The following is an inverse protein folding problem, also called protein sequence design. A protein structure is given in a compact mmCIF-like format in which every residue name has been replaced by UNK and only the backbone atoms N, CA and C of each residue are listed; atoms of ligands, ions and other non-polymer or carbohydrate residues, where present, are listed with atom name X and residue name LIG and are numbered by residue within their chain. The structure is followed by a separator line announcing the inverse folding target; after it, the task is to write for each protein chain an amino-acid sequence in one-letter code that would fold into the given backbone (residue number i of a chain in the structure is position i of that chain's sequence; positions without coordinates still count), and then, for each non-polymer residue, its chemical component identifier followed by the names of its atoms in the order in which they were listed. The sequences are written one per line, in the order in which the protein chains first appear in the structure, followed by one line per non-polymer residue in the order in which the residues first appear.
data_IF_722168070852
#
_entry.id   IF_722168070852
#
_cell.length_a   1.000
_cell.length_b   1.000
_cell.length_c   1.000
_cell.angle_alpha   90.00
_cell.angle_beta   90.00
_cell.angle_gamma   90.00
#
_symmetry.space_group_name_H-M   'P 1'
#
loop_
_entity.id
_entity.type
_entity.pdbx_description
1 polymer ?
#
# COMPACT_ATOMS: atom_id res chain seq x y z
N UNK A 1 -7.97 -11.84 -26.35
CA UNK A 1 -7.98 -12.82 -25.09
C UNK A 1 -8.25 -12.18 -23.83
N UNK A 2 -10.12 -11.87 -23.91
CA UNK A 2 -10.65 -11.08 -22.81
C UNK A 2 -11.64 -11.91 -21.76
N UNK A 3 -10.98 -12.83 -21.52
CA UNK A 3 -11.63 -13.70 -20.51
C UNK A 3 -11.34 -13.34 -19.25
N UNK A 4 -12.49 -13.28 -18.22
CA UNK A 4 -12.97 -12.67 -16.63
C UNK A 4 -11.83 -12.77 -16.12
N UNK A 5 -10.75 -14.09 -15.58
CA UNK A 5 -9.59 -13.99 -15.56
C UNK A 5 -8.50 -13.33 -15.54
N UNK A 6 -8.10 -13.21 -17.36
CA UNK A 6 -6.86 -11.78 -17.34
C UNK A 6 -7.28 -11.39 -17.29
N UNK A 7 -8.59 -10.41 -16.86
CA UNK A 7 -8.39 -8.83 -15.98
C UNK A 7 -8.33 -9.06 -15.35
N UNK A 8 -8.49 -10.01 -14.07
CA UNK A 8 -7.83 -10.24 -12.79
C UNK A 8 -6.48 -10.04 -12.75
N UNK A 9 -6.17 -10.77 -13.45
CA UNK A 9 -4.03 -11.38 -13.80
C UNK A 9 -3.72 -9.71 -14.04
N UNK A 10 -4.42 -9.30 -15.17
CA UNK A 10 -3.92 -7.55 -15.80
C UNK A 10 -4.48 -6.92 -13.86
N UNK A 11 -5.23 -6.98 -13.20
CA UNK A 11 -5.14 -6.19 -12.23
C UNK A 11 -4.23 -6.17 -10.95
N UNK A 12 -3.88 -7.49 -11.20
CA UNK A 12 -2.68 -8.30 -10.57
C UNK A 12 -1.34 -7.34 -10.44
N UNK A 13 -0.91 -7.64 -12.29
CA UNK A 13 0.15 -7.32 -12.62
C UNK A 13 0.07 -5.69 -12.55
N UNK A 14 -0.59 -4.92 -12.34
CA UNK A 14 -0.45 -3.67 -12.60
C UNK A 14 -0.18 -3.13 -11.15
N UNK A 15 -0.60 -3.77 -9.97
CA UNK A 15 -0.19 -3.94 -8.90
C UNK A 15 0.93 -4.04 -8.36
N UNK A 16 1.81 -4.69 -8.91
CA UNK A 16 2.94 -5.82 -8.51
C UNK A 16 3.79 -4.27 -9.45
N UNK A 17 3.72 -4.10 -10.60
CA UNK A 17 4.82 -2.82 -11.34
C UNK A 17 4.62 -1.73 -10.43
N UNK A 18 2.98 -1.23 -9.95
CA UNK A 18 3.15 0.19 -9.15
C UNK A 18 4.13 -0.46 -7.99
N UNK A 19 4.39 -1.25 -7.53
CA UNK A 19 4.79 -1.44 -6.18
C UNK A 19 6.35 -1.78 -6.27
N UNK A 20 6.65 -2.38 -7.80
CA UNK A 20 7.75 -1.91 -8.27
C UNK A 20 8.76 -0.55 -7.89
N UNK A 21 7.92 0.30 -8.63
CA UNK A 21 8.12 1.97 -8.78
C UNK A 21 8.01 2.08 -7.43
N UNK A 22 7.62 2.13 -6.81
CA UNK A 22 7.25 2.25 -5.30
C UNK A 22 8.47 1.95 -4.53
N UNK A 23 8.98 0.74 -4.59
CA UNK A 23 10.55 0.42 -3.90
C UNK A 23 11.29 1.15 -4.62
N UNK A 24 11.82 1.54 -5.65
CA UNK A 24 12.50 2.10 -6.39
C UNK A 24 12.82 3.55 -6.12
N UNK A 25 11.29 4.43 -5.84
CA UNK A 25 11.19 5.82 -5.12
C UNK A 25 11.78 5.88 -4.07
N UNK A 26 10.98 4.91 -3.43
CA UNK A 26 11.56 4.80 -1.93
C UNK A 26 13.51 4.79 -1.84
N UNK A 27 14.10 4.37 -2.22
CA UNK A 27 15.46 3.53 -2.60
C UNK A 27 15.79 5.24 -2.54
N UNK A 28 15.52 5.77 -4.02
CA UNK A 28 16.12 7.18 -4.40
C UNK A 28 15.61 8.41 -3.45
N UNK A 29 14.51 8.19 -2.66
CA UNK A 29 14.22 9.44 -2.14
C UNK A 29 14.37 9.38 -0.38
N UNK A 30 14.18 8.11 -0.21
CA UNK A 30 14.69 7.73 1.23
C UNK A 30 16.32 7.97 1.67
N UNK A 31 16.76 8.06 0.52
CA UNK A 31 18.57 8.34 1.13
C UNK A 31 18.60 9.26 1.63
N UNK A 32 19.66 9.05 2.96
CA UNK A 32 20.45 10.25 3.18
C UNK A 32 20.69 11.37 2.55
N UNK A 33 21.33 11.54 1.48
CA UNK A 33 21.42 12.74 0.12
C UNK A 33 20.53 13.72 0.07
N UNK A 34 19.12 12.88 0.06
CA UNK A 34 17.55 13.83 -0.53
C UNK A 34 17.17 14.36 1.08
N UNK A 35 17.35 13.47 2.10
CA UNK A 35 16.75 14.02 3.12
C UNK A 35 17.79 14.98 4.44
N UNK A 36 19.01 15.11 3.71
CA UNK A 36 19.67 16.23 4.17
C UNK A 36 19.48 17.18 3.47
N UNK A 37 19.10 17.32 2.26
CA UNK A 37 18.66 18.52 1.57
C UNK A 37 17.35 19.51 1.78
N UNK A 38 16.30 18.14 2.61
CA UNK A 38 15.14 18.96 2.80
C UNK A 38 13.74 18.42 1.86
N UNK A 39 14.28 18.73 0.87
CA UNK A 39 13.20 18.26 0.11
C UNK A 39 12.42 16.54 -0.36
N UNK A 40 13.49 15.54 0.37
CA UNK A 40 13.22 14.25 0.23
C UNK A 40 12.04 13.36 1.21
N UNK A 41 11.60 14.66 2.21
CA UNK A 41 10.81 13.66 3.08
C UNK A 41 9.13 13.46 2.77
N UNK A 42 8.37 14.26 2.10
CA UNK A 42 7.48 14.28 1.46
C UNK A 42 7.30 12.90 0.21
N UNK A 43 8.10 13.19 -0.89
CA UNK A 43 8.20 11.95 -1.76
C UNK A 43 8.46 11.08 -1.02
N UNK A 44 9.49 10.66 0.08
CA UNK A 44 9.76 9.40 0.36
C UNK A 44 7.78 8.22 1.10
N UNK A 45 7.69 9.87 2.06
CA UNK A 45 6.47 9.17 2.60
C UNK A 45 5.58 8.50 1.81
N UNK A 46 5.32 9.58 0.54
CA UNK A 46 4.58 9.17 -0.74
C UNK A 46 4.95 7.50 -1.41
N UNK A 47 6.09 7.43 -1.57
CA UNK A 47 6.38 6.25 -2.39
C UNK A 47 6.32 4.95 -1.07
N UNK A 48 6.67 5.36 0.07
CA UNK A 48 6.21 4.33 1.52
C UNK A 48 4.90 4.13 1.62
N UNK A 49 3.93 4.64 1.56
CA UNK A 49 2.59 4.60 1.13
C UNK A 49 1.85 4.07 0.45
N UNK A 50 2.45 4.18 -0.99
CA UNK A 50 1.92 3.43 -2.35
C UNK A 50 2.69 1.94 -2.09
N UNK A 51 3.60 1.84 -1.46
CA UNK A 51 4.30 0.42 -1.29
C UNK A 51 3.11 -0.30 -0.16
N UNK A 52 2.58 0.19 0.44
CA UNK A 52 1.54 -0.38 1.64
C UNK A 52 0.12 -0.55 0.32
N UNK A 53 -0.15 0.17 0.07
CA UNK A 53 -1.28 0.12 -1.17
C UNK A 53 -1.14 -1.14 -1.96
N UNK A 54 0.66 -0.84 -2.63
CA UNK A 54 0.14 -1.84 -3.57
C UNK A 54 0.54 -3.46 -3.04
N UNK A 55 1.00 -3.59 -2.12
CA UNK A 55 0.69 -4.98 -1.30
C UNK A 55 -0.59 -5.37 -0.84
N UNK A 56 -1.55 -4.29 -0.20
CA UNK A 56 -3.06 -4.14 -0.05
C UNK A 56 -3.63 -5.04 -1.10
N UNK A 57 -3.43 -4.28 -2.55
CA UNK A 57 -4.41 -4.66 -3.61
C UNK A 57 -3.69 -5.75 -4.23
N UNK A 58 -2.72 -6.03 -4.46
CA UNK A 58 -1.63 -7.45 -4.55
C UNK A 58 -2.61 -9.02 -3.71
N UNK A 59 -2.76 -8.34 -2.45
CA UNK A 59 -3.32 -9.53 -1.43
C UNK A 59 -4.74 -9.56 -2.10
N UNK A 60 -5.94 -8.72 -1.50
CA UNK A 60 -6.84 -8.24 -1.88
C UNK A 60 -7.18 -9.05 -3.68
N UNK A 61 -6.34 -8.88 -4.44
CA UNK A 61 -7.20 -9.65 -5.65
C UNK A 61 -6.26 -11.28 -5.88
N UNK A 62 -5.46 -11.51 -5.33
CA UNK A 62 -5.20 -12.93 -4.87
C UNK A 62 -6.30 -13.37 -4.49
N UNK A 63 -7.38 -12.37 -3.39
CA UNK A 63 -8.12 -13.83 -2.76
C UNK A 63 -9.58 -13.32 -3.56
N UNK A 64 -9.63 -11.98 -4.33
CA UNK A 64 -10.80 -12.38 -5.50
C UNK A 64 -10.86 -12.97 -6.44
N UNK A 65 -9.50 -13.77 -6.64
CA UNK A 65 -9.10 -14.47 -7.89
C UNK A 65 -9.53 -15.97 -7.25
N UNK A 66 -9.52 -16.03 -6.13
CA UNK A 66 -9.75 -17.54 -5.11
C UNK A 66 -11.49 -17.71 -5.31
N UNK A 67 -11.59 -16.48 -4.52
CA UNK A 67 -13.14 -16.54 -4.70
C UNK A 67 -13.92 -16.75 -5.89
N UNK A 68 -13.32 -16.00 -7.39
CA UNK A 68 -13.68 -16.55 -8.44
C UNK A 68 -13.56 -18.20 -8.51
N UNK A 69 -12.43 -18.91 -8.68
CA UNK A 69 -12.23 -20.08 -8.97
C UNK A 69 -13.23 -20.94 -8.26
N UNK A 70 -13.32 -20.69 -6.84
CA UNK A 70 -14.31 -20.91 -5.90
C UNK A 70 -16.03 -21.23 -6.46
N UNK A 71 -16.16 -20.00 -6.81
CA UNK A 71 -17.78 -20.00 -7.33
C UNK A 71 -17.80 -20.88 -8.25
N UNK A 72 -16.61 -20.47 -9.49
CA UNK A 72 -16.77 -20.95 -11.16
C UNK A 72 -16.82 -22.55 -10.74
N UNK A 73 -16.52 -23.27 -9.71
CA UNK A 73 -16.32 -24.98 -9.93
C UNK A 73 -18.15 -25.13 -8.81
N UNK A 74 -18.40 -24.37 -7.71
CA UNK A 74 -18.97 -25.26 -6.80
C UNK A 74 -20.40 -24.64 -6.83
N UNK A 75 -20.03 -23.20 -7.38
CA UNK A 75 -21.36 -22.20 -7.26
C UNK A 75 -21.77 -22.23 -8.99
N UNK A 76 -21.80 -22.00 -9.92
CA UNK A 76 -21.61 -21.93 -11.02
C UNK A 76 -23.06 -21.88 -12.50
N UNK A 77 -23.95 -22.25 -11.31
CA UNK A 77 -25.13 -21.69 -11.58
C UNK A 77 -25.98 -20.70 -10.92
N UNK A 78 -25.51 -20.56 -9.77
CA UNK A 78 -26.15 -19.66 -8.22
C UNK A 78 -25.81 -18.19 -8.22
N UNK A 79 -24.34 -18.29 -8.41
CA UNK A 79 -23.59 -16.66 -8.59
C UNK A 79 -23.32 -16.31 -9.93
N UNK A 80 -23.72 -15.26 -10.26
CA UNK A 80 -23.16 -14.34 -11.40
C UNK A 80 -22.58 -13.51 -10.73
N UNK A 81 -20.79 -13.87 -11.07
CA UNK A 81 -19.65 -12.96 -10.04
C UNK A 81 -19.70 -12.16 -11.81
N UNK A 82 -19.04 -10.78 -11.41
CA UNK A 82 -18.79 -9.86 -11.98
C UNK A 82 -17.52 -8.99 -11.27
N UNK A 83 -16.98 -9.94 -12.36
CA UNK A 83 -15.01 -8.96 -11.91
C UNK A 83 -14.73 -7.48 -12.07
N UNK A 84 -15.58 -6.71 -13.16
CA UNK A 84 -15.06 -5.51 -12.81
C UNK A 84 -15.90 -4.95 -11.70
N UNK A 85 -16.85 -5.19 -11.21
CA UNK A 85 -17.17 -4.88 -9.95
C UNK A 85 -16.64 -5.27 -8.90
N UNK A 86 -15.91 -6.71 -8.99
CA UNK A 86 -15.11 -7.14 -7.59
C UNK A 86 -13.52 -6.49 -7.60
N UNK A 87 -13.06 -5.72 -9.02
CA UNK A 87 -11.58 -4.96 -9.18
C UNK A 87 -12.12 -3.83 -8.77
N UNK A 88 -13.13 -2.99 -9.29
CA UNK A 88 -13.09 -1.54 -8.47
C UNK A 88 -13.86 -1.54 -7.35
N UNK A 89 -14.59 -2.90 -5.87
CA UNK A 89 -14.44 -3.28 -4.85
C UNK A 89 -13.19 -3.33 -4.15
N UNK A 90 -12.72 -4.04 -4.31
CA UNK A 90 -10.88 -4.39 -4.04
C UNK A 90 -10.05 -2.89 -4.05
N UNK A 91 -10.19 -2.15 -5.45
CA UNK A 91 -9.20 -1.20 -5.53
C UNK A 91 -9.58 -0.02 -4.15
N UNK A 92 -11.05 0.12 -4.43
CA UNK A 92 -11.59 1.57 -3.09
C UNK A 92 -11.01 0.57 -1.81
N UNK A 93 -11.95 -0.62 -1.38
CA UNK A 93 -11.23 -1.01 0.12
C UNK A 93 -9.53 -0.82 0.05
N UNK A 94 -9.01 -1.35 -0.33
CA UNK A 94 -7.21 -0.62 -1.02
C UNK A 94 -7.22 0.66 -0.44
N UNK A 95 -7.64 1.20 -1.05
CA UNK A 95 -7.38 2.73 -0.81
C UNK A 95 -8.05 3.38 0.47
N UNK A 96 -8.99 2.92 0.76
CA UNK A 96 -9.48 3.55 2.06
C UNK A 96 -8.53 2.49 3.14
N UNK A 97 -8.37 1.61 3.54
CA UNK A 97 -7.39 1.08 4.34
C UNK A 97 -6.40 1.58 4.42
N UNK A 98 -5.75 2.25 3.11
CA UNK A 98 -4.40 2.75 2.96
C UNK A 98 -4.32 3.76 3.70
N UNK A 99 -5.37 4.81 3.38
CA UNK A 99 -6.11 6.30 3.66
C UNK A 99 -6.00 6.10 4.92
N UNK A 100 -6.40 5.40 6.22
CA UNK A 100 -6.77 5.17 7.36
C UNK A 100 -5.46 5.02 7.91
N UNK A 101 -4.26 4.28 7.84
CA UNK A 101 -2.92 3.44 7.76
C UNK A 101 -2.28 5.03 7.55
N UNK A 102 -2.31 5.58 6.43
CA UNK A 102 -1.30 6.70 6.22
C UNK A 102 -0.89 7.69 6.97
N UNK A 103 -2.62 7.97 8.07
CA UNK A 103 -2.16 8.86 9.13
C UNK A 103 -1.85 8.43 10.40
N UNK A 104 -1.01 7.19 10.35
CA UNK A 104 -0.34 6.17 11.46
C UNK A 104 1.00 6.36 10.99
N UNK A 105 1.72 6.29 9.54
CA UNK A 105 2.39 5.30 9.24
C UNK A 105 4.20 5.83 9.60
N UNK A 106 4.94 4.94 10.61
CA UNK A 106 6.48 5.27 10.62
C UNK A 106 7.22 5.22 9.93
N UNK A 107 7.59 6.19 9.38
CA UNK A 107 8.60 6.03 7.90
C UNK A 107 9.96 5.56 8.20
N UNK A 108 10.47 4.71 7.84
CA UNK A 108 12.06 4.12 7.93
C UNK A 108 12.53 5.18 7.23
N UNK A 109 13.61 5.52 7.79
CA UNK A 109 14.74 6.44 7.37
C UNK A 109 15.94 5.41 6.71
N UNK A 110 16.40 5.35 5.74
CA UNK A 110 17.89 4.94 5.10
C UNK A 110 18.99 5.55 4.97
N UNK A 111 20.31 4.64 5.16
CA UNK A 111 21.29 5.80 5.40
C UNK A 111 21.44 6.55 6.45
N UNK A 112 21.52 6.24 7.83
CA UNK A 112 21.91 7.33 8.54
C UNK A 112 23.45 7.36 8.88
N UNK A 113 24.15 8.19 9.30
CA UNK A 113 26.08 8.18 9.83
C UNK A 113 26.11 7.28 10.82
N UNK A 114 25.16 7.08 11.17
CA UNK A 114 25.31 5.82 12.66
C UNK A 114 24.56 4.38 12.08
N UNK A 115 23.81 4.56 12.03
CA UNK A 115 23.32 2.79 11.15
C UNK A 115 22.61 3.14 9.64
N UNK A 116 22.70 1.48 9.39
CA UNK A 116 22.22 1.40 8.25
C UNK A 116 20.78 1.70 7.81
N UNK A 117 19.91 1.64 8.29
CA UNK A 117 18.19 1.74 8.62
C UNK A 117 18.23 2.27 10.03
N UNK A 118 17.32 3.35 9.71
CA UNK A 118 17.36 4.73 11.58
C UNK A 118 15.32 4.68 11.00
N UNK A 119 14.73 4.50 12.48
CA UNK A 119 13.18 4.37 12.42
C UNK A 119 13.34 5.48 12.84
N UNK A 120 12.75 6.65 12.10
CA UNK A 120 12.82 8.44 12.38
C UNK A 120 11.01 8.97 11.95
N UNK A 121 10.28 9.20 12.38
CA UNK A 121 9.24 9.88 12.08
C UNK A 121 9.46 11.81 10.99
N UNK A 122 9.09 10.89 9.82
CA UNK A 122 9.23 11.96 8.91
C UNK A 122 8.22 13.12 8.91
N UNK A 123 7.53 12.43 9.27
CA UNK A 123 6.00 13.60 9.17
C UNK A 123 5.58 13.79 11.09
N UNK A 124 5.72 14.77 11.51
CA UNK A 124 4.99 15.36 12.56
C UNK A 124 4.30 15.87 12.60
N UNK A 125 2.83 15.47 12.37
CA UNK A 125 1.46 16.31 12.16
C UNK A 125 0.74 16.24 13.54
N UNK A 126 0.86 17.93 13.76
CA UNK A 126 0.15 18.74 14.71
C UNK A 126 -1.41 18.66 14.88
N UNK A 127 -1.71 18.85 12.89
CA UNK A 127 -3.61 19.17 13.13
C UNK A 127 -3.64 17.80 11.34
N UNK A 128 -5.32 17.08 11.54
CA UNK A 128 -5.99 17.25 12.60
C UNK A 128 -5.83 16.72 13.66
N UNK A 129 -4.74 15.70 13.95
CA UNK A 129 -5.04 14.70 14.88
C UNK A 129 -3.22 14.55 15.40
N UNK A 130 -3.30 15.01 16.88
CA UNK A 130 -1.43 14.99 17.04
C UNK A 130 -1.20 13.46 16.57
N UNK A 131 -0.49 13.62 16.34
CA UNK A 131 0.72 12.08 15.88
C UNK A 131 1.08 11.66 17.21
N UNK A 132 2.42 12.28 18.03
CA UNK A 132 2.24 12.05 19.12
C UNK A 132 1.55 11.25 20.09
N UNK A 133 0.33 11.92 20.57
CA UNK A 133 -1.00 11.33 21.07
C UNK A 133 -1.38 10.18 20.83
N UNK A 134 -1.34 10.18 19.79
CA UNK A 134 -2.25 8.84 18.76
C UNK A 134 -1.16 7.27 18.80
N UNK A 135 0.46 7.81 18.67
CA UNK A 135 0.67 7.15 18.80
C UNK A 135 1.39 6.49 20.26
N UNK A 136 1.20 7.47 21.35
CA UNK A 136 0.77 7.22 23.07
C UNK A 136 0.08 6.07 23.11
N UNK A 137 -1.16 6.05 22.57
CA UNK A 137 -2.36 5.42 23.47
C UNK A 137 -2.16 3.88 22.33
N UNK A 138 -1.22 3.78 21.44
CA UNK A 138 -0.91 2.58 20.86
C UNK A 138 0.13 1.56 21.04
N UNK A 139 1.43 2.32 21.76
CA UNK A 139 2.61 1.83 22.17
C UNK A 139 2.53 1.15 23.48
N UNK A 140 1.46 2.06 24.11
CA UNK A 140 0.99 1.66 25.79
C UNK A 140 -0.23 0.66 25.90
N UNK A 141 -0.05 -0.35 24.82
CA UNK A 141 -1.24 -1.11 25.00
C UNK A 141 -0.46 -2.70 24.16
#
# INVERSE_FOLDING_TARGET
MRTKTNLLIASMAVSDILAGVAIFGQWIFCAEYMLLYGTGDYPCAIFKSLQIVTYFLSTLTMVTIGIHRYIGIFHRHLIRFNVTAAIVVTWLIAIVVVAMTAVSVKIFKYFTSKEIISCGVVLEFTEPFDSKKVRKVRVAV
#
